data_IF_854082649313
#
_entry.id   IF_854082649313
#
_cell.length_a   1.000
_cell.length_b   1.000
_cell.length_c   1.000
_cell.angle_alpha   90.00
_cell.angle_beta   90.00
_cell.angle_gamma   90.00
#
_symmetry.space_group_name_H-M   'P 1'
#
loop_
_entity.id
_entity.type
_entity.pdbx_description
1 polymer ?
#
# COMPACT_ATOMS: atom_id res chain seq x y z
N UNK A 1 -0.04 11.23 -25.67
CA UNK A 1 -1.43 10.94 -24.53
C UNK A 1 -2.32 11.19 -25.17
N UNK A 2 -2.46 11.85 -26.13
CA UNK A 2 -4.19 11.58 -27.18
C UNK A 2 -4.06 10.37 -28.15
N UNK A 3 -2.73 9.41 -28.48
CA UNK A 3 -3.44 8.71 -29.24
C UNK A 3 -3.53 7.45 -28.20
N UNK A 4 -2.92 7.61 -26.56
CA UNK A 4 -3.21 6.18 -25.89
C UNK A 4 -4.61 6.70 -25.46
N UNK A 5 -4.81 7.59 -25.39
CA UNK A 5 -6.12 8.12 -25.11
C UNK A 5 -7.61 7.80 -25.93
N UNK A 6 -7.09 7.52 -27.53
CA UNK A 6 -7.82 7.34 -28.13
C UNK A 6 -8.11 5.44 -28.64
N UNK A 7 -6.63 4.76 -27.79
CA UNK A 7 -6.58 3.73 -27.83
C UNK A 7 -7.56 3.10 -26.93
N UNK A 8 -7.84 3.72 -26.07
CA UNK A 8 -8.39 3.24 -24.28
C UNK A 8 -9.75 3.51 -24.73
N UNK A 9 -10.31 4.35 -25.75
CA UNK A 9 -11.75 4.42 -25.74
C UNK A 9 -12.22 3.56 -26.64
N UNK A 10 -11.66 3.17 -28.02
CA UNK A 10 -11.47 2.62 -28.94
C UNK A 10 -11.83 1.28 -28.43
N UNK A 11 -10.91 0.70 -27.72
CA UNK A 11 -10.76 -0.83 -27.60
C UNK A 11 -11.71 -1.11 -26.10
N UNK A 12 -11.92 -0.15 -25.44
CA UNK A 12 -12.59 0.19 -24.23
C UNK A 12 -14.07 -0.51 -25.05
N UNK A 13 -14.51 0.45 -26.09
CA UNK A 13 -15.42 0.00 -26.66
C UNK A 13 -16.28 -1.09 -27.50
N UNK A 14 -14.58 -1.89 -28.12
CA UNK A 14 -14.54 -2.84 -28.64
C UNK A 14 -15.10 -4.20 -27.73
N UNK A 15 -14.53 -3.84 -26.29
CA UNK A 15 -14.65 -4.83 -25.06
C UNK A 15 -16.00 -4.85 -24.71
N UNK A 16 -16.91 -3.59 -25.20
CA UNK A 16 -18.01 -3.20 -24.60
C UNK A 16 -19.07 -4.29 -25.51
N UNK A 17 -19.04 -3.91 -26.78
CA UNK A 17 -19.52 -4.62 -27.63
C UNK A 17 -20.24 -6.03 -27.40
N UNK A 18 -18.02 -7.07 -27.56
CA UNK A 18 -18.37 -8.13 -27.23
C UNK A 18 -19.22 -8.70 -26.06
N UNK A 19 -18.90 -8.01 -24.78
CA UNK A 19 -19.65 -8.09 -23.68
C UNK A 19 -21.66 -8.25 -23.93
N UNK A 20 -21.50 -6.76 -24.16
CA UNK A 20 -23.37 -6.68 -24.89
C UNK A 20 -24.04 -7.54 -25.48
N UNK A 21 -23.36 -8.02 -26.30
CA UNK A 21 -23.52 -9.60 -27.53
C UNK A 21 -23.48 -10.33 -25.81
N UNK A 22 -22.39 -10.88 -25.64
CA UNK A 22 -22.64 -12.11 -25.13
C UNK A 22 -23.82 -12.05 -23.96
N UNK A 23 -24.25 -11.32 -23.40
CA UNK A 23 -25.37 -10.71 -22.37
C UNK A 23 -26.48 -10.82 -22.74
N UNK A 24 -26.52 -10.28 -24.04
CA UNK A 24 -27.76 -9.79 -24.75
C UNK A 24 -28.50 -11.47 -24.95
N UNK A 25 -27.62 -12.25 -25.61
CA UNK A 25 -28.23 -13.78 -26.13
C UNK A 25 -27.84 -14.86 -24.69
N UNK A 26 -27.75 -14.45 -23.52
CA UNK A 26 -27.39 -15.09 -22.21
C UNK A 26 -28.74 -16.04 -22.08
N UNK A 27 -29.59 -15.81 -22.23
CA UNK A 27 -30.85 -16.78 -22.32
C UNK A 27 -31.17 -17.52 -23.39
N UNK A 28 -30.06 -17.39 -24.45
CA UNK A 28 -30.27 -18.30 -25.73
C UNK A 28 -28.98 -19.07 -25.72
N UNK A 29 -28.09 -18.55 -24.96
CA UNK A 29 -26.95 -19.48 -24.78
C UNK A 29 -27.30 -20.25 -23.41
N UNK A 30 -28.27 -20.42 -23.03
CA UNK A 30 -28.14 -21.00 -20.98
C UNK A 30 -29.07 -22.38 -21.80
N UNK A 31 -30.00 -21.75 -22.97
CA UNK A 31 -30.59 -22.63 -23.58
C UNK A 31 -30.17 -23.80 -24.51
N UNK A 32 -28.78 -23.50 -24.90
CA UNK A 32 -28.02 -24.03 -25.49
C UNK A 32 -27.08 -25.47 -24.80
N UNK A 33 -26.99 -24.75 -23.26
CA UNK A 33 -25.48 -25.60 -22.52
C UNK A 33 -26.19 -26.04 -21.47
N UNK A 34 -27.95 -26.37 -21.39
CA UNK A 34 -28.66 -27.07 -20.02
C UNK A 34 -28.15 -28.36 -19.77
N UNK A 35 -27.33 -29.48 -20.32
CA UNK A 35 -27.25 -30.60 -19.95
C UNK A 35 -26.04 -30.66 -19.27
N UNK A 36 -25.07 -29.73 -19.60
CA UNK A 36 -22.98 -29.50 -19.19
C UNK A 36 -22.58 -28.95 -18.20
N UNK A 37 -22.54 -29.07 -17.18
CA UNK A 37 -21.96 -28.31 -15.90
C UNK A 37 -20.14 -27.57 -16.39
N UNK A 38 -19.68 -28.36 -17.64
CA UNK A 38 -18.23 -28.48 -17.47
C UNK A 38 -18.34 -27.30 -18.76
N UNK A 39 -19.14 -26.85 -19.64
CA UNK A 39 -19.22 -26.28 -20.67
C UNK A 39 -20.04 -24.67 -20.48
N UNK A 40 -20.63 -24.57 -19.68
CA UNK A 40 -20.96 -23.61 -18.73
C UNK A 40 -19.41 -22.51 -18.09
N UNK A 41 -19.42 -23.69 -17.44
CA UNK A 41 -17.60 -23.35 -16.56
C UNK A 41 -16.47 -22.78 -17.38
N UNK A 42 -16.82 -23.35 -19.08
CA UNK A 42 -15.69 -23.45 -20.05
C UNK A 42 -15.87 -21.82 -21.03
N UNK A 43 -17.59 -21.61 -21.10
CA UNK A 43 -18.00 -20.74 -21.46
C UNK A 43 -17.91 -19.32 -21.01
N UNK A 44 -17.38 -19.42 -19.89
CA UNK A 44 -17.44 -18.39 -18.34
C UNK A 44 -16.17 -18.25 -18.65
N UNK A 45 -15.36 -19.19 -18.88
CA UNK A 45 -13.59 -18.89 -18.68
C UNK A 45 -13.48 -18.34 -20.16
N UNK A 46 -14.50 -18.88 -21.54
CA UNK A 46 -13.89 -17.99 -22.74
C UNK A 46 -14.61 -16.47 -22.58
N UNK A 47 -15.61 -15.99 -22.62
CA UNK A 47 -16.24 -15.39 -21.76
C UNK A 47 -15.44 -14.00 -21.61
N UNK A 48 -14.86 -14.41 -20.30
CA UNK A 48 -13.84 -13.95 -19.70
C UNK A 48 -12.27 -13.42 -20.23
N UNK A 49 -12.69 -14.75 -21.03
CA UNK A 49 -10.55 -14.49 -21.75
C UNK A 49 -11.03 -13.69 -22.85
N UNK A 50 -12.19 -13.98 -23.87
CA UNK A 50 -12.20 -12.58 -24.82
C UNK A 50 -12.89 -11.27 -23.96
N UNK A 51 -13.45 -11.09 -22.96
CA UNK A 51 -13.36 -9.50 -22.37
C UNK A 51 -11.88 -9.17 -21.95
N UNK A 52 -11.10 -10.24 -21.50
CA UNK A 52 -9.37 -9.84 -21.09
C UNK A 52 -8.79 -9.36 -22.42
N UNK A 53 -9.39 -9.92 -23.54
CA UNK A 53 -8.62 -10.19 -24.60
C UNK A 53 -9.12 -8.87 -25.43
N UNK A 54 -10.37 -8.75 -25.52
CA UNK A 54 -10.78 -7.30 -26.10
C UNK A 54 -10.71 -5.82 -25.50
N UNK A 55 -10.22 -6.04 -23.96
CA UNK A 55 -10.23 -5.38 -22.66
C UNK A 55 -8.47 -4.62 -23.09
N UNK A 56 -7.62 -6.00 -23.09
CA UNK A 56 -6.32 -5.89 -22.98
C UNK A 56 -5.81 -4.66 -24.01
N UNK A 57 -5.12 -4.19 -25.19
CA UNK A 57 -5.22 -3.27 -25.55
C UNK A 57 -5.47 -1.96 -24.90
N UNK A 58 -6.88 -1.72 -24.31
CA UNK A 58 -7.11 -0.57 -23.32
C UNK A 58 -6.46 -0.43 -22.20
N UNK A 59 -6.22 -1.87 -21.29
CA UNK A 59 -5.32 -2.07 -20.30
C UNK A 59 -4.17 -1.54 -20.63
N UNK A 60 -3.58 -1.68 -21.98
CA UNK A 60 -2.12 -1.25 -22.37
C UNK A 60 -1.49 -0.30 -22.57
N UNK A 61 -2.50 0.31 -23.28
CA UNK A 61 -2.79 1.73 -23.40
C UNK A 61 -3.19 2.68 -21.97
N UNK A 62 -3.86 2.15 -20.82
CA UNK A 62 -3.51 2.49 -19.61
C UNK A 62 -2.53 2.35 -18.78
N UNK A 63 -1.95 1.48 -18.89
CA UNK A 63 -0.40 0.93 -18.48
C UNK A 63 0.59 2.16 -18.83
N UNK A 64 0.27 2.54 -20.18
CA UNK A 64 1.61 3.18 -20.94
C UNK A 64 1.41 5.04 -20.46
N UNK A 65 -0.32 5.23 -20.25
CA UNK A 65 -0.66 6.12 -19.53
C UNK A 65 0.10 6.71 -18.24
N UNK A 66 -0.42 5.88 -17.58
CA UNK A 66 0.14 5.64 -16.26
C UNK A 66 1.87 5.51 -15.88
N UNK A 67 2.37 4.55 -16.85
CA UNK A 67 4.01 4.88 -16.98
C UNK A 67 4.36 6.30 -17.22
N UNK A 68 3.80 7.12 -18.00
CA UNK A 68 4.13 8.27 -17.91
C UNK A 68 3.58 9.28 -17.19
N UNK A 69 1.87 9.32 -16.87
CA UNK A 69 1.45 10.14 -15.82
C UNK A 69 1.91 10.23 -14.62
N UNK A 70 1.45 9.06 -14.02
CA UNK A 70 1.35 9.14 -12.24
C UNK A 70 2.24 8.91 -11.77
N UNK A 71 2.73 9.44 -10.66
CA UNK A 71 3.77 9.42 -9.37
C UNK A 71 4.98 9.00 -10.22
N UNK A 72 5.65 9.51 -11.13
CA UNK A 72 6.41 8.86 -11.96
C UNK A 72 8.04 9.01 -11.24
N UNK A 73 8.08 10.04 -10.71
CA UNK A 73 9.50 10.40 -9.74
C UNK A 73 9.58 9.45 -8.51
N UNK A 74 8.33 9.26 -7.88
CA UNK A 74 8.51 8.11 -6.82
C UNK A 74 8.51 6.94 -6.58
N UNK A 75 7.67 6.39 -8.22
CA UNK A 75 7.74 4.99 -8.85
C UNK A 75 9.15 4.47 -9.28
N UNK A 76 9.96 5.67 -9.52
CA UNK A 76 11.15 5.22 -10.30
C UNK A 76 12.40 5.08 -8.92
N UNK A 77 12.19 6.57 -8.13
CA UNK A 77 13.57 7.05 -6.93
C UNK A 77 13.06 6.51 -5.53
N UNK A 78 11.63 6.28 -5.30
CA UNK A 78 11.50 5.82 -3.99
C UNK A 78 11.68 4.08 -4.09
N UNK A 79 11.05 3.76 -4.96
CA UNK A 79 11.52 2.03 -4.96
C UNK A 79 12.31 0.99 -4.73
N UNK A 80 13.41 1.56 -4.02
CA UNK A 80 14.85 0.98 -3.74
C UNK A 80 14.99 1.16 -2.36
N UNK A 81 14.18 2.33 -1.58
CA UNK A 81 13.71 2.55 -0.05
C UNK A 81 12.39 1.57 0.02
N UNK A 82 11.38 1.27 -0.68
CA UNK A 82 10.24 0.62 -0.26
C UNK A 82 10.92 -0.76 -0.34
N UNK A 83 11.15 -1.20 -0.90
CA UNK A 83 11.68 -2.79 -0.92
C UNK A 83 12.78 -3.23 0.22
N UNK A 84 13.06 -2.19 0.61
CA UNK A 84 14.60 -1.96 1.39
C UNK A 84 13.61 -1.82 3.25
N UNK A 85 12.49 -0.91 2.90
CA UNK A 85 11.48 -0.81 4.12
C UNK A 85 11.12 -1.95 5.22
N UNK A 86 10.84 -2.62 4.84
CA UNK A 86 11.01 -4.34 5.90
C UNK A 86 12.32 -4.08 6.75
N UNK A 87 13.34 -3.76 6.42
CA UNK A 87 13.86 -3.83 7.39
C UNK A 87 13.66 -2.98 9.12
N UNK A 88 13.10 -2.03 8.58
CA UNK A 88 12.64 0.00 9.50
C UNK A 88 11.38 -1.11 9.86
N UNK A 89 10.27 -1.54 9.43
CA UNK A 89 8.95 -1.51 9.46
C UNK A 89 8.11 -3.04 9.35
N UNK A 90 8.94 -4.05 8.93
CA UNK A 90 8.12 -5.46 8.67
C UNK A 90 7.88 -6.08 10.23
N UNK A 91 6.50 -6.58 10.26
CA UNK A 91 6.49 -7.22 11.56
C UNK A 91 6.80 -8.90 11.40
N UNK A 92 7.57 -9.32 10.49
CA UNK A 92 8.27 -10.44 10.34
C UNK A 92 6.83 -11.42 10.66
N UNK A 93 7.29 -12.93 9.80
CA UNK A 93 6.54 -14.15 10.17
C UNK A 93 7.18 -15.54 9.33
N UNK A 94 6.48 -16.73 9.69
CA UNK A 94 7.19 -17.80 9.30
C UNK A 94 6.48 -18.33 7.92
N UNK A 95 7.57 -18.53 7.14
CA UNK A 95 7.32 -18.97 5.89
C UNK A 95 6.51 -20.47 5.74
N UNK A 96 5.38 -20.64 5.65
CA UNK A 96 4.31 -21.64 5.65
C UNK A 96 5.59 -22.98 4.70
N UNK A 97 6.48 -22.70 3.77
CA UNK A 97 7.04 -23.84 3.18
C UNK A 97 7.90 -24.67 3.74
N UNK A 98 8.64 -23.49 3.64
CA UNK A 98 10.45 -24.03 4.84
C UNK A 98 10.47 -23.33 6.20
N UNK A 99 9.35 -22.93 6.73
CA UNK A 99 9.08 -23.08 8.22
C UNK A 99 10.56 -21.74 8.66
N UNK A 100 11.47 -21.11 7.35
CA UNK A 100 12.24 -19.80 8.08
C UNK A 100 11.27 -18.60 8.37
N UNK A 101 12.17 -18.10 9.02
CA UNK A 101 11.76 -16.33 9.71
C UNK A 101 12.02 -15.43 8.71
N UNK A 102 11.11 -14.53 7.72
CA UNK A 102 11.69 -13.54 7.46
C UNK A 102 10.77 -12.18 7.38
N UNK A 103 11.44 -10.95 7.07
CA UNK A 103 11.13 -9.96 7.65
C UNK A 103 9.93 -9.07 7.59
N UNK A 104 9.17 -9.81 6.19
CA UNK A 104 7.59 -9.10 5.87
C UNK A 104 6.62 -10.38 6.24
N UNK A 105 5.48 -9.93 6.60
CA UNK A 105 4.06 -10.85 6.53
C UNK A 105 3.64 -10.87 4.78
N UNK A 106 3.44 -9.81 4.45
CA UNK A 106 3.10 -9.17 3.10
C UNK A 106 3.95 -9.32 1.84
N UNK A 107 5.33 -9.25 2.76
CA UNK A 107 6.84 -8.81 1.46
C UNK A 107 6.65 -10.73 0.37
N UNK A 108 6.45 -11.60 0.99
CA UNK A 108 6.52 -12.48 0.35
C UNK A 108 5.34 -13.22 -1.03
N UNK A 109 3.98 -12.48 -0.92
CA UNK A 109 2.85 -12.57 -1.29
C UNK A 109 3.15 -11.62 -2.52
N UNK A 110 3.77 -10.43 -2.60
CA UNK A 110 4.41 -9.16 -3.82
C UNK A 110 5.26 -10.43 -5.21
N UNK A 111 4.09 -10.00 -6.02
CA UNK A 111 4.41 -10.99 -7.60
C UNK A 111 4.99 -9.59 -8.71
N UNK A 112 4.64 -8.72 -8.19
CA UNK A 112 4.97 -7.59 -9.42
C UNK A 112 5.19 -6.24 -8.63
N UNK A 113 5.77 -5.38 -9.52
CA UNK A 113 5.89 -3.84 -9.21
C UNK A 113 4.39 -3.51 -9.12
N UNK A 114 3.28 -3.28 -10.13
CA UNK A 114 2.38 -2.46 -10.26
C UNK A 114 1.19 -3.53 -10.71
N UNK A 115 0.10 -3.27 -9.97
CA UNK A 115 -1.23 -3.86 -10.47
C UNK A 115 -1.44 -3.79 -12.05
N UNK A 116 -1.70 -5.02 -12.52
CA UNK A 116 -2.28 -4.78 -13.80
C UNK A 116 -3.43 -5.80 -13.74
N UNK A 117 -3.80 -5.93 -12.88
CA UNK A 117 -5.62 -7.03 -13.34
C UNK A 117 -5.94 -6.70 -11.42
N UNK A 118 -7.25 -6.93 -11.76
CA UNK A 118 -8.24 -7.17 -10.86
C UNK A 118 -8.21 -8.38 -10.10
N UNK A 119 -7.75 -9.27 -10.05
CA UNK A 119 -7.15 -11.03 -9.65
C UNK A 119 -6.89 -10.57 -7.56
N UNK A 120 -7.48 -11.06 -7.09
CA UNK A 120 -6.87 -10.84 -5.68
C UNK A 120 -5.48 -11.37 -5.55
N UNK A 121 -4.76 -12.38 -6.32
CA UNK A 121 -3.73 -13.08 -6.67
C UNK A 121 -2.86 -11.84 -7.05
N UNK A 122 -3.39 -11.01 -7.52
CA UNK A 122 -1.81 -9.69 -8.04
C UNK A 122 -1.47 -8.52 -6.91
N UNK A 123 -0.63 -9.03 -5.67
CA UNK A 123 -0.02 -8.65 -5.01
C UNK A 123 0.88 -7.83 -5.62
N UNK A 124 0.92 -6.50 -5.41
CA UNK A 124 1.93 -5.50 -6.03
C UNK A 124 2.56 -4.86 -5.06
N UNK A 125 3.29 -4.06 -5.16
CA UNK A 125 4.16 -2.98 -4.37
C UNK A 125 3.51 -1.30 -4.63
N UNK A 126 3.16 -0.91 -5.64
CA UNK A 126 1.97 -0.13 -6.36
C UNK A 126 0.61 -0.31 -6.81
N UNK A 127 0.05 -0.31 -5.54
CA UNK A 127 -1.35 -0.43 -5.89
C UNK A 127 -1.72 0.34 -6.80
N UNK A 128 -2.64 0.45 -8.13
CA UNK A 128 -3.15 1.36 -8.48
C UNK A 128 -5.02 0.67 -9.16
N UNK A 129 -5.25 0.06 -8.27
CA UNK A 129 -6.97 -0.74 -8.53
C UNK A 129 -7.77 0.99 -7.85
N UNK A 130 -7.44 1.65 -7.02
CA UNK A 130 -8.25 2.91 -7.36
C UNK A 130 -8.45 3.72 -8.85
N UNK A 131 -7.28 3.52 -9.18
CA UNK A 131 -6.88 4.42 -10.35
C UNK A 131 -7.94 3.64 -11.70
N UNK A 132 -7.44 2.51 -11.44
CA UNK A 132 -8.01 1.44 -12.53
C UNK A 132 -9.90 1.53 -12.64
N UNK A 133 -10.40 1.42 -11.43
CA UNK A 133 -11.81 1.49 -11.15
C UNK A 133 -12.61 2.60 -12.10
N UNK A 134 -12.43 3.67 -12.56
CA UNK A 134 -12.61 4.52 -13.64
C UNK A 134 -12.39 3.69 -14.73
N UNK A 135 -12.24 3.03 -15.37
CA UNK A 135 -11.54 2.02 -16.35
C UNK A 135 -13.06 1.40 -16.29
N UNK A 136 -13.12 0.25 -15.86
CA UNK A 136 -14.26 0.06 -15.64
C UNK A 136 -15.52 0.59 -15.92
N UNK A 137 -15.76 1.55 -15.43
CA UNK A 137 -16.99 2.41 -15.82
C UNK A 137 -17.09 2.98 -17.10
N UNK A 138 -15.69 2.99 -17.97
CA UNK A 138 -16.28 3.14 -19.55
C UNK A 138 -16.58 2.09 -19.92
N UNK A 139 -16.95 0.54 -19.69
CA UNK A 139 -17.67 -0.35 -19.75
C UNK A 139 -19.11 0.09 -19.65
N UNK A 140 -19.64 0.81 -18.51
CA UNK A 140 -20.69 1.77 -18.25
C UNK A 140 -20.93 2.79 -19.17
N UNK A 141 -20.08 3.18 -20.05
CA UNK A 141 -20.08 4.26 -21.25
C UNK A 141 -20.05 6.12 -20.56
N UNK A 142 -19.53 5.80 -18.72
CA UNK A 142 -19.10 6.93 -17.89
C UNK A 142 -17.44 7.29 -18.54
N UNK A 143 -17.59 8.25 -18.93
CA UNK A 143 -15.70 9.04 -19.27
C UNK A 143 -15.67 9.56 -18.75
N UNK A 144 -16.91 10.33 -17.53
CA UNK A 144 -16.33 11.02 -16.46
C UNK A 144 -15.03 10.74 -15.50
N UNK A 145 -15.04 9.48 -14.86
CA UNK A 145 -14.27 8.82 -14.50
C UNK A 145 -12.87 8.98 -14.69
N UNK A 146 -12.20 8.63 -15.96
CA UNK A 146 -11.39 8.89 -16.84
C UNK A 146 -10.69 10.42 -15.95
N UNK A 147 -11.46 11.09 -16.00
CA UNK A 147 -10.53 12.93 -15.71
C UNK A 147 -9.85 12.63 -13.99
N UNK A 148 -9.75 11.61 -13.57
CA UNK A 148 -9.35 11.72 -12.52
C UNK A 148 -8.17 11.50 -12.47
N UNK A 149 -7.56 10.82 -13.64
CA UNK A 149 -6.18 10.64 -13.90
C UNK A 149 -5.27 11.53 -14.06
N UNK A 150 -5.95 12.86 -14.78
CA UNK A 150 -5.05 14.08 -14.68
C UNK A 150 -5.37 14.87 -13.66
N UNK A 151 -5.82 15.17 -12.39
CA UNK A 151 -5.62 15.56 -11.01
C UNK A 151 -4.38 15.64 -10.57
N UNK A 152 -4.04 16.83 -10.49
CA UNK A 152 -3.04 17.35 -9.79
C UNK A 152 -2.85 16.62 -8.77
N UNK A 153 -3.50 16.02 -7.62
CA UNK A 153 -3.73 15.29 -6.87
C UNK A 153 -4.21 14.23 -6.97
N UNK A 154 -2.93 13.11 -6.96
CA UNK A 154 -3.51 11.67 -7.10
C UNK A 154 -3.12 10.30 -5.58
N UNK A 155 -4.10 9.72 -5.67
CA UNK A 155 -3.94 8.74 -4.43
C UNK A 155 -3.06 7.07 -4.78
N UNK A 156 -1.99 7.22 -4.55
CA UNK A 156 -0.96 6.05 -4.36
C UNK A 156 -1.21 5.19 -3.27
N UNK A 157 -1.71 4.07 -3.86
CA UNK A 157 -1.70 2.91 -2.48
C UNK A 157 -0.22 2.09 -3.02
N UNK A 158 0.10 1.30 -1.62
CA UNK A 158 1.16 0.58 -1.48
C UNK A 158 0.97 -0.24 -0.98
N UNK A 159 1.40 -1.44 -1.33
CA UNK A 159 0.86 -2.72 -1.57
C UNK A 159 2.05 -3.67 -0.37
N UNK A 160 2.94 -3.10 -0.36
CA UNK A 160 4.43 -4.00 0.25
C UNK A 160 4.44 -2.92 1.87
N UNK A 161 3.03 -2.84 2.73
CA UNK A 161 3.00 -2.41 4.31
C UNK A 161 2.14 -3.31 4.68
N UNK A 162 3.14 -3.80 6.01
CA UNK A 162 2.49 -4.41 6.99
C UNK A 162 2.02 -4.00 8.05
N UNK A 163 1.22 -4.54 9.24
CA UNK A 163 0.53 -4.28 9.84
C UNK A 163 1.26 -4.16 11.72
N UNK A 164 1.59 -2.73 11.78
CA UNK A 164 2.32 -3.30 13.08
C UNK A 164 2.10 -3.04 13.76
N UNK A 165 2.25 -3.10 15.22
CA UNK A 165 2.04 -3.27 16.48
C UNK A 165 2.74 -2.20 17.22
N UNK A 166 4.07 -2.26 17.02
CA UNK A 166 5.30 -1.59 18.00
C UNK A 166 5.21 -0.03 17.35
N UNK A 167 4.62 0.85 18.18
CA UNK A 167 4.33 2.62 17.41
C UNK A 167 5.53 2.74 17.08
N UNK A 168 7.18 2.94 17.36
CA UNK A 168 8.33 3.19 16.28
C UNK A 168 8.42 2.34 15.34
N UNK A 169 7.95 1.13 15.06
CA UNK A 169 7.92 0.68 13.15
C UNK A 169 6.86 1.74 12.66
N UNK A 170 5.03 1.68 13.03
CA UNK A 170 4.35 2.53 12.36
C UNK A 170 4.77 3.60 11.91
N UNK A 171 5.42 4.53 12.66
CA UNK A 171 5.96 5.97 13.24
C UNK A 171 7.16 5.74 12.02
N UNK A 172 8.33 5.30 11.74
CA UNK A 172 9.23 4.67 10.81
C UNK A 172 8.75 4.54 9.36
N UNK A 173 7.42 3.62 9.66
CA UNK A 173 7.07 3.13 8.00
C UNK A 173 6.35 4.32 7.62
N UNK A 174 5.35 5.10 8.21
CA UNK A 174 4.46 6.40 8.29
C UNK A 174 5.21 7.56 7.71
N UNK A 175 6.48 7.97 8.04
CA UNK A 175 7.28 9.24 8.36
C UNK A 175 8.45 9.43 7.25
N UNK A 176 9.06 7.74 7.17
CA UNK A 176 9.57 8.04 6.31
C UNK A 176 10.00 8.13 4.88
N UNK A 177 8.11 7.09 4.70
CA UNK A 177 7.70 6.85 3.25
C UNK A 177 7.62 8.60 3.22
N UNK A 178 6.87 9.19 3.53
CA UNK A 178 6.49 10.60 3.72
C UNK A 178 7.38 11.64 3.06
N UNK A 179 8.46 11.81 3.93
CA UNK A 179 10.05 12.39 3.89
C UNK A 179 10.29 11.63 1.92
N UNK A 180 11.15 10.57 2.04
CA UNK A 180 11.08 10.07 0.72
C UNK A 180 10.51 9.98 -0.35
N UNK A 181 8.93 10.20 -0.07
CA UNK A 181 8.08 10.56 -1.25
C UNK A 181 8.51 12.43 -1.54
N UNK A 182 8.34 13.23 -0.77
CA UNK A 182 9.02 14.58 -0.94
C UNK A 182 10.14 14.67 -1.55
N UNK A 183 11.31 14.40 -1.25
CA UNK A 183 12.31 13.95 -1.57
C UNK A 183 12.42 13.71 -3.55
N UNK A 184 11.77 12.70 -3.72
CA UNK A 184 11.62 12.07 -4.80
C UNK A 184 10.85 12.94 -5.56
N UNK A 185 9.69 14.13 -5.23
CA UNK A 185 9.15 14.70 -6.33
C UNK A 185 9.67 16.43 -6.06
N UNK A 186 10.74 16.55 -5.14
CA UNK A 186 11.51 16.97 -5.39
C UNK A 186 13.05 17.12 -6.06
N UNK A 187 13.20 15.45 -6.92
CA UNK A 187 14.23 15.38 -7.77
C UNK A 187 15.26 14.78 -7.18
N UNK A 188 15.35 15.20 -5.92
CA UNK A 188 16.55 14.98 -4.65
C UNK A 188 17.29 13.14 -5.11
N UNK A 189 16.06 12.84 -5.23
CA UNK A 189 16.50 11.16 -5.19
C UNK A 189 17.26 10.39 -6.54
N UNK A 190 16.59 11.44 -7.52
CA UNK A 190 17.15 11.27 -9.05
C UNK A 190 18.20 10.04 -9.04
N UNK A 191 19.50 10.51 -8.73
CA UNK A 191 20.75 9.72 -8.56
C UNK A 191 21.39 8.83 -7.82
N UNK A 192 20.11 8.25 -7.20
CA UNK A 192 20.06 7.03 -6.03
C UNK A 192 20.55 5.80 -6.71
N UNK A 193 21.14 5.31 -6.45
CA UNK A 193 21.09 3.63 -7.46
C UNK A 193 20.09 2.52 -6.92
N UNK A 194 19.56 2.03 -7.71
CA UNK A 194 18.93 0.81 -7.75
C UNK A 194 18.96 -0.56 -8.18
N UNK A 195 17.95 -1.23 -7.58
CA UNK A 195 18.34 -2.67 -7.46
C UNK A 195 18.19 -3.05 -8.93
N UNK A 196 19.03 -4.15 -9.78
CA UNK A 196 18.63 -4.36 -11.28
C UNK A 196 17.23 -5.09 -11.31
N UNK A 197 16.99 -6.16 -10.11
CA UNK A 197 16.19 -7.28 -10.38
C UNK A 197 15.27 -6.98 -9.38
N UNK A 198 14.06 -5.74 -9.08
CA UNK A 198 13.75 -5.41 -7.70
C UNK A 198 12.50 -6.60 -7.08
N UNK A 199 12.37 -7.41 -7.73
CA UNK A 199 11.14 -8.30 -7.20
C UNK A 199 12.17 -9.37 -6.50
N UNK A 200 13.24 -9.67 -7.58
CA UNK A 200 14.21 -10.62 -6.66
C UNK A 200 14.98 -9.90 -5.63
N UNK A 201 14.94 -8.94 -5.55
CA UNK A 201 15.40 -8.22 -4.68
C UNK A 201 14.83 -7.74 -3.26
N UNK A 202 13.52 -7.86 -3.52
CA UNK A 202 12.67 -7.79 -2.56
C UNK A 202 12.63 -8.71 -1.27
N UNK A 203 12.62 -10.11 -2.34
CA UNK A 203 12.61 -11.29 -1.59
C UNK A 203 14.12 -11.76 -1.33
N UNK A 204 14.70 -11.32 -1.77
CA UNK A 204 15.89 -11.76 -1.05
C UNK A 204 16.66 -10.81 0.59
N UNK A 205 15.85 -9.85 0.40
CA UNK A 205 16.05 -8.80 1.42
C UNK A 205 14.90 -9.12 2.32
N UNK A 206 13.95 -9.37 2.35
CA UNK A 206 13.29 -9.66 3.10
C UNK A 206 13.07 -11.28 4.03
N UNK A 207 13.96 -12.39 2.86
CA UNK A 207 13.66 -13.58 3.72
C UNK A 207 15.18 -13.92 4.22
N UNK A 208 16.12 -12.75 4.76
CA UNK A 208 16.83 -12.58 5.24
C UNK A 208 16.95 -12.41 6.57
N UNK A 209 16.60 -13.10 7.74
CA UNK A 209 16.24 -11.92 8.43
C UNK A 209 17.83 -11.50 9.87
N UNK A 210 18.92 -11.76 9.02
CA UNK A 210 20.30 -11.51 9.52
C UNK A 210 20.56 -10.08 8.43
N UNK A 211 19.87 -9.21 7.49
CA UNK A 211 20.31 -8.20 7.16
C UNK A 211 21.75 -8.08 6.30
N UNK A 212 22.10 -9.61 6.23
CA UNK A 212 23.32 -9.97 5.35
C UNK A 212 23.49 -9.44 4.07
N UNK A 213 22.18 -10.17 3.63
CA UNK A 213 22.09 -10.51 1.58
C UNK A 213 22.10 -9.39 0.67
N UNK A 214 23.05 -9.06 -0.11
CA UNK A 214 23.61 -8.05 -1.00
C UNK A 214 22.42 -7.80 -1.95
N UNK A 215 21.88 -7.09 -2.80
CA UNK A 215 21.74 -6.78 -4.19
C UNK A 215 22.33 -6.17 -5.48
N UNK A 216 22.33 -6.82 -6.15
CA UNK A 216 23.16 -5.68 -7.30
C UNK A 216 22.26 -4.68 -7.84
N UNK A 217 22.96 -3.65 -7.44
CA UNK A 217 22.29 -1.98 -8.37
C UNK A 217 22.86 -1.85 -9.62
N UNK A 218 22.32 -0.69 -10.45
CA UNK A 218 22.15 -0.23 -11.30
C UNK A 218 23.78 0.06 -11.84
N UNK A 219 24.35 1.02 -10.52
CA UNK A 219 26.08 0.90 -10.24
C UNK A 219 27.01 0.22 -10.21
N UNK A 220 25.97 -1.17 -10.58
CA UNK A 220 27.40 -1.79 -10.10
C UNK A 220 27.76 -2.20 -8.45
N UNK A 221 27.51 -1.57 -7.76
CA UNK A 221 27.21 -2.19 -6.45
C UNK A 221 26.87 -2.54 -5.54
N UNK A 222 26.92 -4.15 -5.39
CA UNK A 222 25.74 -5.17 -4.54
C UNK A 222 25.24 -3.98 -2.79
N UNK A 223 24.04 -4.01 -2.97
CA UNK A 223 23.90 -3.30 -1.31
C UNK A 223 23.07 -4.28 -0.57
N UNK A 224 23.19 -4.30 0.86
CA UNK A 224 22.19 -4.67 1.76
C UNK A 224 20.68 -4.01 2.10
N UNK A 225 19.58 -4.52 2.56
CA UNK A 225 18.56 -4.04 2.82
C UNK A 225 19.45 -2.78 3.87
N UNK A 226 20.28 -2.13 4.56
CA UNK A 226 20.73 -1.36 5.81
C UNK A 226 21.32 -0.29 4.28
N UNK A 227 22.17 -0.82 3.92
CA UNK A 227 22.95 -0.31 3.12
C UNK A 227 22.16 0.75 1.92
N UNK A 228 21.06 0.44 1.85
CA UNK A 228 19.89 1.11 0.71
C UNK A 228 19.12 2.13 1.57
N UNK A 229 18.93 1.78 2.50
CA UNK A 229 18.33 2.53 4.19
C UNK A 229 19.48 3.81 3.88
N UNK A 230 20.47 3.36 4.25
CA UNK A 230 21.39 4.36 4.57
C UNK A 230 21.81 5.54 3.78
N UNK A 231 21.64 5.17 2.15
CA UNK A 231 21.77 6.28 1.08
C UNK A 231 20.44 7.24 0.82
N UNK A 232 18.91 6.72 1.27
CA UNK A 232 17.88 7.57 1.62
C UNK A 232 18.32 8.21 2.79
N UNK A 233 18.44 8.32 4.04
CA UNK A 233 18.64 8.98 4.79
C UNK A 233 19.63 10.05 4.79
N UNK A 234 20.90 9.52 3.76
CA UNK A 234 21.74 10.58 3.79
C UNK A 234 21.17 11.85 2.77
N UNK A 235 20.51 11.26 1.55
CA UNK A 235 19.88 11.93 0.53
C UNK A 235 18.82 13.24 1.62
N UNK A 236 18.03 12.23 2.27
CA UNK A 236 17.35 13.57 3.59
C UNK A 236 17.82 14.19 4.41
N UNK A 237 19.25 13.86 4.86
CA UNK A 237 20.09 15.14 5.88
C UNK A 237 20.59 15.97 5.06
N UNK A 238 21.40 15.61 4.09
CA UNK A 238 21.84 16.62 3.01
C UNK A 238 20.45 17.49 2.30
N UNK A 239 19.34 16.98 2.02
CA UNK A 239 17.88 17.72 1.69
C UNK A 239 17.92 18.83 3.04
N UNK A 240 17.82 17.99 4.07
CA UNK A 240 17.38 18.82 5.60
C UNK A 240 18.10 20.33 5.76
N UNK A 241 19.58 20.01 5.85
CA UNK A 241 20.63 20.42 6.28
C UNK A 241 20.70 21.92 5.70
N UNK A 242 19.95 21.82 4.07
CA UNK A 242 20.17 22.99 2.79
C UNK A 242 18.78 23.51 3.19
N UNK A 243 17.90 23.28 3.87
CA UNK A 243 16.20 23.85 4.38
C UNK A 243 16.76 24.93 5.46
N UNK A 244 16.69 26.43 5.54
CA UNK A 244 16.63 27.08 5.97
C UNK A 244 15.73 26.71 7.45
N UNK A 245 14.85 26.36 7.22
CA UNK A 245 13.61 26.15 8.39
C UNK A 245 12.53 24.90 8.18
N UNK A 246 13.76 23.71 8.36
CA UNK A 246 13.22 22.47 8.77
C UNK A 246 12.27 22.07 10.01
N UNK A 247 11.53 21.43 10.35
CA UNK A 247 10.85 21.67 11.44
C UNK A 247 11.36 20.61 12.41
N UNK A 248 11.08 20.47 13.64
CA UNK A 248 11.73 20.09 14.84
C UNK A 248 11.07 18.69 14.85
N UNK A 249 9.85 18.00 14.17
CA UNK A 249 9.65 16.83 13.56
C UNK A 249 10.29 16.16 12.60
N UNK A 250 11.41 17.06 11.59
CA UNK A 250 11.70 16.18 10.57
C UNK A 250 13.34 15.69 11.02
N UNK A 251 13.84 16.74 12.03
CA UNK A 251 14.86 16.48 12.81
C UNK A 251 14.76 14.74 14.00
N UNK A 252 13.37 14.67 14.53
CA UNK A 252 13.76 14.15 14.93
C UNK A 252 13.74 12.23 14.75
N UNK A 253 11.80 12.56 13.33
CA UNK A 253 12.27 11.46 12.20
C UNK A 253 13.65 10.63 12.01
N UNK A 254 15.02 11.97 11.21
CA UNK A 254 15.81 11.68 11.12
C UNK A 254 16.80 10.75 12.42
N UNK A 255 16.42 11.19 13.36
CA UNK A 255 17.47 10.70 14.38
C UNK A 255 17.02 8.96 14.59
N UNK A 256 15.36 9.15 14.67
CA UNK A 256 14.91 7.94 15.07
C UNK A 256 15.81 7.14 14.04
N UNK A 257 15.30 7.36 13.09
CA UNK A 257 15.56 6.27 11.37
C UNK A 257 17.50 5.80 11.84
N UNK A 258 18.04 7.37 12.05
CA UNK A 258 19.34 6.85 11.99
C UNK A 258 19.76 5.33 13.25
N UNK A 259 18.47 5.66 14.88
CA UNK A 259 18.91 4.90 15.69
C UNK A 259 18.96 3.41 15.37
N UNK A 260 17.26 3.56 15.20
CA UNK A 260 17.27 2.15 14.18
C UNK A 260 18.30 1.56 13.40
N UNK A 261 18.49 2.43 12.02
CA UNK A 261 19.57 1.55 10.96
C UNK A 261 20.76 1.35 12.31
N UNK A 262 21.42 2.08 13.04
CA UNK A 262 22.62 1.69 13.68
C UNK A 262 22.34 0.04 14.86
N UNK A 263 21.26 0.62 15.24
CA UNK A 263 21.39 -0.91 15.76
C UNK A 263 21.34 -2.01 15.05
N UNK A 264 20.27 -2.09 14.21
CA UNK A 264 20.64 -3.01 13.38
C UNK A 264 21.82 -3.56 12.63
N UNK A 265 22.53 -2.62 12.61
CA UNK A 265 23.93 -3.04 12.30
C UNK A 265 24.66 -3.70 13.53
N UNK A 266 24.39 -2.98 14.06
CA UNK A 266 25.52 -3.17 15.55
C UNK A 266 25.08 -4.15 16.71
N UNK A 267 23.56 -4.05 17.44
CA UNK A 267 22.91 -4.80 18.09
C UNK A 267 21.31 -5.06 17.90
N UNK A 268 20.75 -5.50 17.00
CA UNK A 268 19.89 -5.66 16.72
C UNK A 268 18.33 -5.89 17.99
N UNK A 269 18.81 -6.56 19.38
CA UNK A 269 18.14 -6.60 20.10
C UNK A 269 17.98 -5.48 21.05
N UNK A 270 18.40 -4.66 21.07
CA UNK A 270 18.01 -2.98 21.09
C UNK A 270 16.72 -2.44 20.70
N UNK A 271 16.19 -3.42 20.21
CA UNK A 271 14.81 -3.31 19.23
C UNK A 271 13.83 -3.99 19.12
N UNK A 272 14.26 -4.82 20.41
CA UNK A 272 12.89 -5.40 21.12
C UNK A 272 12.37 -4.38 21.66
N UNK A 273 10.68 -4.29 21.45
CA UNK A 273 9.92 -3.92 21.78
C UNK A 273 9.33 -2.63 20.36
N UNK A 274 10.53 -2.75 19.93
CA UNK A 274 10.34 -1.40 19.26
C UNK A 274 10.29 -1.56 17.68
N UNK A 275 10.88 -2.99 17.15
CA UNK A 275 10.83 -3.53 15.71
C UNK A 275 9.67 -4.69 15.81
N UNK A 276 9.04 -4.66 15.46
CA UNK A 276 7.39 -5.88 16.01
C UNK A 276 8.58 -7.30 15.41
N UNK A 277 9.22 -7.15 13.82
CA UNK A 277 9.85 -8.43 13.55
C UNK A 277 11.07 -9.00 14.42
N UNK A 278 11.63 -7.86 15.17
CA UNK A 278 12.66 -8.43 16.00
C UNK A 278 12.39 -8.49 17.31
N UNK A 279 11.10 -7.87 17.56
CA UNK A 279 10.35 -8.75 19.00
C UNK A 279 9.76 -9.97 19.09
N UNK A 280 9.19 -10.38 17.76
CA UNK A 280 8.52 -11.93 17.26
C UNK A 280 9.83 -12.87 17.31
N UNK A 281 11.16 -12.33 16.47
CA UNK A 281 11.60 -13.42 16.29
C UNK A 281 12.77 -13.78 17.78
N UNK A 282 12.75 -12.70 18.26
CA UNK A 282 13.48 -12.98 19.87
C UNK A 282 12.40 -14.17 20.43
N UNK A 283 11.45 -13.85 20.25
CA UNK A 283 9.89 -14.77 20.93
C UNK A 283 9.86 -16.38 20.67
N UNK A 284 10.22 -16.18 19.31
CA UNK A 284 10.61 -17.37 18.08
C UNK A 284 11.88 -18.44 18.78
N UNK A 285 12.98 -17.58 19.08
CA UNK A 285 13.91 -18.01 19.32
C UNK A 285 13.70 -18.50 21.11
N UNK A 286 13.66 -17.53 22.04
CA UNK A 286 13.05 -18.18 23.17
C UNK A 286 12.20 -19.43 23.74
N UNK A 287 11.30 -19.75 22.52
CA UNK A 287 10.46 -20.47 22.89
C UNK A 287 11.34 -21.94 22.35
N UNK A 288 12.36 -21.70 21.65
CA UNK A 288 13.13 -23.01 20.97
C UNK A 288 12.89 -23.37 19.36
N UNK A 289 14.20 -23.56 18.93
CA UNK A 289 14.34 -24.45 17.79
C UNK A 289 13.60 -25.48 17.23
N UNK A 290 13.29 -26.30 18.32
CA UNK A 290 12.78 -27.52 18.20
C UNK A 290 11.19 -27.51 18.15
N UNK A 291 10.68 -26.48 18.56
CA UNK A 291 9.11 -26.22 17.96
C UNK A 291 8.62 -26.84 16.94
N UNK A 292 7.62 -27.56 16.75
CA UNK A 292 6.94 -28.26 15.67
C UNK A 292 6.29 -26.82 14.98
N UNK A 293 5.92 -26.48 13.33
CA UNK A 293 5.84 -25.74 12.89
C UNK A 293 4.63 -24.70 13.24
N UNK A 294 3.73 -25.89 13.10
CA UNK A 294 2.41 -25.36 14.09
C UNK A 294 2.10 -24.29 16.37
N UNK A 295 2.68 -25.36 16.59
CA UNK A 295 3.21 -24.11 17.68
C UNK A 295 4.08 -23.16 17.35
N UNK A 296 5.27 -23.04 16.74
CA UNK A 296 5.78 -21.52 15.90
C UNK A 296 5.04 -20.39 15.53
N UNK A 297 4.02 -21.12 14.88
CA UNK A 297 2.94 -20.31 14.00
C UNK A 297 1.50 -19.83 14.91
N UNK A 298 1.21 -20.41 16.07
CA UNK A 298 0.64 -20.02 17.24
C UNK A 298 1.16 -18.88 17.88
N UNK A 299 2.67 -18.89 18.03
CA UNK A 299 3.29 -17.66 18.64
C UNK A 299 3.37 -16.71 17.73
N UNK A 300 3.42 -16.87 16.57
CA UNK A 300 3.36 -16.04 15.23
C UNK A 300 1.94 -15.02 15.14
N UNK A 301 1.00 -15.63 15.62
CA UNK A 301 -0.29 -15.46 15.35
C UNK A 301 -1.13 -14.38 16.68
N UNK A 302 -0.24 -15.41 18.31
CA UNK A 302 -0.47 -14.79 19.34
C UNK A 302 0.40 -13.31 19.86
N UNK A 303 1.17 -13.25 18.54
CA UNK A 303 1.86 -11.99 18.97
C UNK A 303 1.01 -10.75 18.34
N UNK A 304 0.14 -10.91 17.22
CA UNK A 304 -0.70 -9.63 16.96
C UNK A 304 -2.21 -9.77 17.28
N UNK A 305 -2.45 -10.65 18.35
CA UNK A 305 -3.62 -11.05 18.75
C UNK A 305 -3.72 -9.30 19.63
N UNK A 306 -5.09 -8.31 19.59
CA UNK A 306 -5.48 -7.16 20.08
C UNK A 306 -5.74 -7.41 21.68
N UNK A 307 -5.25 -6.82 22.34
CA UNK A 307 -5.27 -6.97 24.03
C UNK A 307 -4.72 -8.02 24.49
N UNK A 308 -4.99 -9.42 24.13
CA UNK A 308 -4.46 -10.60 24.98
C UNK A 308 -3.22 -10.91 24.09
N UNK A 309 -2.87 -10.83 22.98
CA UNK A 309 -1.43 -10.67 22.66
C UNK A 309 0.02 -10.95 23.57
N UNK A 310 0.83 -11.28 22.57
CA UNK A 310 2.10 -10.75 23.08
C UNK A 310 2.80 -9.67 23.63
N UNK A 311 2.02 -8.81 22.13
CA UNK A 311 3.13 -7.95 22.23
C UNK A 311 2.06 -6.53 23.02
N UNK A 312 0.66 -6.88 23.03
CA UNK A 312 -0.14 -5.92 24.72
C UNK A 312 1.02 -6.37 25.94
N UNK A 313 1.10 -7.49 26.13
CA UNK A 313 1.81 -7.72 27.22
C UNK A 313 3.31 -7.14 27.14
N UNK A 314 3.93 -7.13 26.14
CA UNK A 314 5.64 -6.37 26.42
C UNK A 314 5.17 -5.03 26.24
N UNK A 315 3.86 -4.22 26.11
CA UNK A 315 3.59 -2.98 26.30
C UNK A 315 2.98 -2.63 28.19
N UNK A 316 2.29 -4.00 28.75
CA UNK A 316 2.10 -3.54 29.77
C UNK A 316 2.92 -3.72 31.15
N UNK A 317 4.66 -4.71 30.27
CA UNK A 317 5.51 -4.93 31.22
C UNK A 317 6.56 -3.40 31.40
N UNK A 318 6.22 -2.71 30.21
CA UNK A 318 7.09 -1.18 29.89
C UNK A 318 8.20 -2.14 29.13
N UNK A 319 7.94 -2.85 28.30
CA UNK A 319 9.19 -3.52 27.55
C UNK A 319 9.03 -2.89 26.08
N UNK A 320 7.78 -2.40 25.57
CA UNK A 320 7.65 -1.85 24.45
C UNK A 320 7.24 -0.37 24.48
N UNK A 321 8.07 0.63 24.15
CA UNK A 321 7.99 2.13 24.21
C UNK A 321 7.08 3.26 23.36
N UNK A 322 6.21 3.02 23.75
CA UNK A 322 4.86 4.01 23.32
C UNK A 322 5.49 5.37 22.69
N UNK A 323 4.76 5.91 21.56
CA UNK A 323 5.21 7.26 21.23
C UNK A 323 3.71 8.20 21.67
N UNK A 324 2.85 7.70 21.51
CA UNK A 324 1.29 8.00 21.77
C UNK A 324 0.77 7.67 23.21
N UNK A 325 0.45 9.00 24.19
CA UNK A 325 0.00 8.75 25.82
C UNK A 325 -1.79 8.19 25.45
N UNK A 326 -2.42 7.55 26.59
CA UNK A 326 -3.57 7.00 26.41
C UNK A 326 -4.86 7.78 25.90
N UNK A 327 -4.12 9.57 26.73
CA UNK A 327 -5.49 11.06 26.36
C UNK A 327 -5.66 10.83 25.02
N UNK A 328 -3.79 10.79 24.53
CA UNK A 328 -4.14 11.27 22.95
C UNK A 328 -4.89 10.12 21.63
N UNK A 329 -4.96 8.67 22.36
CA UNK A 329 -5.33 7.76 21.69
C UNK A 329 -6.89 7.66 22.08
N UNK A 330 -7.46 8.17 22.79
CA UNK A 330 -9.05 8.09 23.43
C UNK A 330 -9.38 9.75 22.88
N UNK A 331 -8.47 10.68 22.52
CA UNK A 331 -9.61 11.79 22.19
C UNK A 331 -9.07 11.24 20.20
N UNK A 332 -8.77 10.17 19.87
CA UNK A 332 -8.93 10.27 18.57
C UNK A 332 -9.73 9.46 17.95
N UNK A 333 -10.09 8.78 18.99
CA UNK A 333 -11.27 7.82 19.23
C UNK A 333 -12.73 9.19 19.06
N UNK A 334 -12.91 9.76 19.51
CA UNK A 334 -14.00 11.15 19.21
C UNK A 334 -13.72 11.93 18.46
N UNK A 335 -12.36 12.72 18.47
CA UNK A 335 -11.95 13.86 17.43
C UNK A 335 -11.09 13.49 16.07
N UNK A 336 -11.89 14.09 14.99
CA UNK A 336 -11.14 13.92 14.06
C UNK A 336 -10.26 15.24 13.49
N UNK A 337 -8.88 14.62 12.82
CA UNK A 337 -7.73 15.48 12.75
C UNK A 337 -8.01 17.04 12.48
N UNK A 338 -7.83 18.09 12.91
CA UNK A 338 -8.01 19.18 12.87
C UNK A 338 -7.39 19.89 11.80
N UNK A 339 -6.42 19.27 11.12
CA UNK A 339 -5.62 20.01 9.23
C UNK A 339 -6.48 19.25 8.60
N UNK A 340 -7.44 18.61 8.43
CA UNK A 340 -7.83 17.67 7.55
C UNK A 340 -9.48 17.93 7.39
N UNK A 341 -9.95 17.39 6.02
CA UNK A 341 -11.04 17.01 5.64
C UNK A 341 -12.54 16.35 6.35
N UNK A 342 -10.96 15.41 7.40
CA UNK A 342 -12.09 14.68 8.39
C UNK A 342 -12.83 15.34 9.58
N UNK A 343 -12.25 16.58 9.55
CA UNK A 343 -12.76 17.59 10.75
C UNK A 343 -14.08 18.37 9.95
N UNK A 344 -13.93 18.60 8.65
CA UNK A 344 -15.64 18.95 8.20
C UNK A 344 -16.47 18.01 8.29
N UNK A 345 -16.03 16.75 7.26
CA UNK A 345 -16.74 15.49 7.82
C UNK A 345 -17.74 15.45 8.93
N UNK A 346 -16.71 15.21 9.96
CA UNK A 346 -17.37 15.06 11.55
C UNK A 346 -18.33 15.94 11.83
N UNK A 347 -17.92 17.06 11.53
CA UNK A 347 -18.81 18.25 12.19
C UNK A 347 -20.19 18.10 11.80
N UNK A 348 -20.15 18.09 10.47
CA UNK A 348 -21.52 17.80 9.20
C UNK A 348 -21.85 16.63 9.63
N UNK A 349 -21.15 15.04 9.94
CA UNK A 349 -21.88 14.24 10.61
C UNK A 349 -22.50 14.23 11.46
N UNK A 350 -22.11 15.08 12.78
CA UNK A 350 -22.61 15.16 14.19
C UNK A 350 -24.08 15.51 13.77
N UNK A 351 -23.77 17.54 12.67
CA UNK A 351 -24.65 18.38 12.56
C UNK A 351 -26.18 17.44 11.74
N UNK A 352 -25.89 16.57 10.72
CA UNK A 352 -26.86 16.14 10.17
C UNK A 352 -27.18 14.81 11.23
N UNK A 353 -26.95 14.00 12.09
CA UNK A 353 -27.31 13.29 12.65
C UNK A 353 -28.45 13.99 13.77
N UNK A 354 -27.95 15.02 14.74
CA UNK A 354 -28.70 15.90 15.36
C UNK A 354 -29.83 16.64 14.60
N UNK A 355 -29.72 16.81 13.53
CA UNK A 355 -30.94 17.13 12.81
C UNK A 355 -31.83 16.31 12.52
N UNK A 356 -31.54 14.77 12.67
CA UNK A 356 -32.66 13.88 11.78
C UNK A 356 -32.37 13.84 10.42
N UNK A 357 -31.49 14.44 9.96
CA UNK A 357 -31.61 14.87 8.13
C UNK A 357 -30.63 13.17 7.40
N UNK A 358 -30.93 12.45 6.94
CA UNK A 358 -30.74 11.60 6.02
C UNK A 358 -29.55 11.74 5.32
N UNK A 359 -28.84 11.57 4.81
CA UNK A 359 -27.67 12.13 3.82
C UNK A 359 -26.29 10.43 4.09
N UNK A 360 -26.21 10.42 2.54
CA UNK A 360 -25.23 9.64 1.57
C UNK A 360 -23.43 10.52 2.13
N UNK A 361 -22.67 9.95 2.83
CA UNK A 361 -21.73 9.93 3.73
C UNK A 361 -20.26 9.45 2.91
N UNK A 362 -19.68 9.99 2.29
CA UNK A 362 -18.51 9.70 1.58
C UNK A 362 -16.99 10.42 2.17
N UNK A 363 -16.38 10.01 1.65
CA UNK A 363 -14.48 10.55 1.62
C UNK A 363 -14.56 11.72 1.16
N UNK A 364 -14.67 12.02 -0.20
CA UNK A 364 -15.30 12.96 -1.06
C UNK A 364 -15.81 14.14 -1.36
N UNK A 365 -17.46 13.45 -0.80
CA UNK A 365 -18.52 14.41 -0.49
C UNK A 365 -19.58 13.68 0.40
N UNK A 366 -20.65 14.61 0.85
CA UNK A 366 -21.55 14.37 1.80
C UNK A 366 -22.71 14.29 0.70
N UNK A 367 -24.07 13.51 0.43
CA UNK A 367 -24.92 14.25 -0.48
C UNK A 367 -26.62 13.56 0.22
N UNK A 368 -26.81 14.74 0.39
CA UNK A 368 -28.02 15.15 1.28
C UNK A 368 -29.16 15.60 0.27
N UNK A 369 -30.67 14.54 0.38
CA UNK A 369 -31.62 14.41 -0.26
C UNK A 369 -32.63 15.68 -0.39
N UNK A 370 -32.85 16.39 -1.29
CA UNK A 370 -34.06 17.05 -1.39
C UNK A 370 -34.75 16.97 -1.92
N UNK A 371 -36.11 16.19 -1.48
CA UNK A 371 -37.18 15.92 -2.56
C UNK A 371 -36.81 14.62 -3.02
N UNK A 372 -37.84 13.99 -4.13
CA UNK A 372 -37.75 12.47 -4.74
C UNK A 372 -36.67 13.06 -5.43
N UNK A 373 -36.24 13.89 -6.27
CA UNK A 373 -35.54 14.23 -7.47
C UNK A 373 -34.56 15.00 -6.77
N UNK A 374 -34.51 15.48 -6.04
CA UNK A 374 -33.29 16.51 -6.23
C UNK A 374 -32.39 16.17 -4.77
N UNK A 375 -30.93 16.27 -5.27
CA UNK A 375 -29.58 16.19 -3.69
C UNK A 375 -28.61 17.16 -3.76
N UNK A 376 -28.44 17.62 -2.51
CA UNK A 376 -27.43 18.51 -2.58
C UNK A 376 -26.39 18.05 -1.81
N UNK A 377 -25.45 18.23 -2.63
CA UNK A 377 -23.99 17.83 -2.78
C UNK A 377 -23.01 18.92 -1.97
N UNK A 378 -22.54 18.30 -0.82
CA UNK A 378 -21.66 18.77 -0.54
C UNK A 378 -19.98 18.52 -0.65
N UNK A 379 -19.34 19.08 -1.19
CA UNK A 379 -17.71 18.28 -1.78
C UNK A 379 -16.74 18.85 -0.21
N UNK A 380 -16.41 17.91 -0.17
CA UNK A 380 -14.61 17.53 0.97
C UNK A 380 -13.37 17.77 0.06
N UNK A 381 -13.75 17.49 -1.26
CA UNK A 381 -12.36 17.65 -1.63
C UNK A 381 -12.07 19.30 -2.10
N UNK A 382 -12.33 20.34 -2.09
CA UNK A 382 -11.80 22.04 -1.99
C UNK A 382 -11.41 21.79 -0.46
N UNK A 383 -10.45 21.94 -0.61
CA UNK A 383 -8.55 22.20 0.16
C UNK A 383 -8.67 23.70 -0.06
N UNK A 384 -9.85 24.33 0.75
CA UNK A 384 -8.80 25.75 1.05
C UNK A 384 -8.20 25.73 2.11
N UNK A 385 -6.85 26.06 2.22
CA UNK A 385 -6.26 26.15 3.19
C UNK A 385 -6.48 27.63 3.68
#
# INVERSE_FOLDING_TARGET
MLACFILLVVFGLLGLLVLVLARRHEDTLMRVFVDDRDYLGAFMRMATAIGVVGTAPGMLAYAGLWRLCCCRAIRRDALAFLISRPAVSGTGTLDPETGRFGLSEKGPAIRRLVRMSSLPTDRCVFDIGNLMKPLFCVMDLELRPLASLFRRRQRLQLGLSDSNLAQTAEYLKVATTTLVFDLAEAGVLARLPRPRRPLSALRRLIGDPELRSKVPCSDGVARSAIELQRLYLDAAREHVAGAAAASLEVHELLRRWDEVLTALESQPALLFGRLDWVSKRALLEQAGAGLEFAARKKIDLKYHELGTGYFARLEDEGLAPRLVGDDEIERALLEAPERSPARRRSQLLRSLAASGIAARIGWDRIEIPKGSLRKQVIRLDDYRR
#
